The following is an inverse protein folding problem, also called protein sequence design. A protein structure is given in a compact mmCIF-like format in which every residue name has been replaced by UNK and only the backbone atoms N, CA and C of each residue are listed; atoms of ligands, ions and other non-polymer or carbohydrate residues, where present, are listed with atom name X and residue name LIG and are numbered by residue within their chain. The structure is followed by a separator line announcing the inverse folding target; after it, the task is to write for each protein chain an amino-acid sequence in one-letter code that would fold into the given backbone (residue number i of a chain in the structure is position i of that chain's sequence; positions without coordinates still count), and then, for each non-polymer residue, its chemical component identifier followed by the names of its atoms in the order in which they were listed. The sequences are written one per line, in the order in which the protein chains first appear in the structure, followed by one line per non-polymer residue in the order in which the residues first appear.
data_IF_305333505549
#
_entry.id   IF_305333505549
#
_cell.length_a   1.000
_cell.length_b   1.000
_cell.length_c   1.000
_cell.angle_alpha   90.00
_cell.angle_beta   90.00
_cell.angle_gamma   90.00
#
_symmetry.space_group_name_H-M   'P 1'
#
loop_
_entity.id
_entity.type
_entity.pdbx_description
1 polymer ?
#
# COMPACT_ATOMS: atom_id res chain seq x y z
N UNK A 1 34.92 7.59 42.41
CA UNK A 1 35.01 7.83 41.05
C UNK A 1 33.37 8.83 40.81
N UNK A 2 33.86 10.10 41.49
CA UNK A 2 32.32 10.75 41.04
C UNK A 2 31.89 11.42 39.15
N UNK A 3 31.39 10.18 38.98
CA UNK A 3 31.09 11.01 37.43
C UNK A 3 30.56 12.45 37.71
N UNK A 4 30.78 12.78 36.88
CA UNK A 4 30.53 14.54 37.58
C UNK A 4 28.97 14.87 36.33
N UNK A 5 27.91 15.40 37.07
CA UNK A 5 26.97 15.23 36.07
C UNK A 5 27.02 16.55 35.17
N UNK A 6 28.01 16.99 34.74
CA UNK A 6 28.56 17.87 33.61
C UNK A 6 28.49 16.49 32.91
N UNK A 7 29.41 16.03 33.07
CA UNK A 7 30.10 14.69 31.98
C UNK A 7 28.74 14.21 31.65
N UNK A 8 27.73 13.44 32.31
CA UNK A 8 26.31 12.81 31.30
C UNK A 8 25.81 13.98 30.55
N UNK A 9 25.39 15.14 31.09
CA UNK A 9 24.88 16.21 30.20
C UNK A 9 25.47 16.09 28.96
N UNK A 10 26.65 16.15 28.36
CA UNK A 10 27.44 16.38 27.29
C UNK A 10 27.43 15.02 26.23
N UNK A 11 27.32 13.79 27.35
CA UNK A 11 27.16 12.60 26.53
C UNK A 11 25.59 12.47 25.91
N UNK A 12 24.55 13.08 26.27
CA UNK A 12 23.50 13.32 26.01
C UNK A 12 23.07 14.12 25.04
N UNK A 13 23.80 15.50 25.11
CA UNK A 13 23.64 16.17 24.02
C UNK A 13 24.85 15.55 22.52
N UNK A 14 25.56 15.00 22.94
CA UNK A 14 26.45 13.94 21.76
C UNK A 14 25.45 13.26 20.78
N UNK A 15 24.56 12.25 21.40
CA UNK A 15 23.59 11.45 20.90
C UNK A 15 22.93 12.20 20.66
N UNK A 16 22.35 13.80 20.55
CA UNK A 16 20.76 14.36 19.99
C UNK A 16 21.58 14.79 19.07
N UNK A 17 22.71 15.38 18.64
CA UNK A 17 23.12 15.77 17.41
C UNK A 17 23.65 14.95 16.45
N UNK A 18 23.93 13.17 16.31
CA UNK A 18 23.57 12.65 15.51
C UNK A 18 22.35 11.54 14.52
N UNK A 19 21.11 12.11 15.72
CA UNK A 19 20.30 11.53 15.05
C UNK A 19 19.00 11.90 14.41
N UNK A 20 19.36 13.24 13.21
CA UNK A 20 18.60 13.58 12.42
C UNK A 20 19.52 14.32 10.94
N UNK A 21 20.04 12.65 10.53
CA UNK A 21 20.33 12.73 8.99
C UNK A 21 19.09 10.99 8.43
N UNK A 22 17.84 11.34 8.57
CA UNK A 22 17.15 10.49 7.98
C UNK A 22 16.71 11.91 7.04
N UNK A 23 17.30 12.52 6.25
CA UNK A 23 16.42 13.47 5.23
C UNK A 23 16.06 12.43 4.05
N UNK A 24 15.10 11.69 4.61
CA UNK A 24 14.08 10.94 3.44
C UNK A 24 13.18 11.78 2.91
N UNK A 25 12.90 12.24 2.13
CA UNK A 25 12.19 13.54 1.14
C UNK A 25 10.71 13.08 1.86
N UNK A 26 10.17 14.43 2.09
CA UNK A 26 8.86 14.61 2.44
C UNK A 26 8.02 13.20 1.93
N UNK A 27 7.23 12.25 2.75
CA UNK A 27 6.49 11.77 2.12
C UNK A 27 5.43 12.24 1.34
N UNK A 28 4.64 11.96 -0.05
CA UNK A 28 3.73 12.58 -0.88
C UNK A 28 2.87 12.19 -0.40
N UNK A 29 1.45 12.64 -0.41
CA UNK A 29 0.28 12.54 0.47
C UNK A 29 -0.32 11.00 -0.16
N UNK A 30 0.15 10.47 -1.11
CA UNK A 30 -0.15 9.68 -2.13
C UNK A 30 0.30 8.00 -0.96
N UNK A 31 1.86 8.09 -0.32
CA UNK A 31 2.41 7.43 0.35
C UNK A 31 1.79 7.35 1.44
N UNK A 32 1.15 8.86 1.98
CA UNK A 32 1.05 8.84 3.66
C UNK A 32 -0.42 8.26 3.50
N UNK A 33 -0.86 8.35 2.38
CA UNK A 33 -2.60 8.04 2.47
C UNK A 33 -2.92 6.44 2.67
N UNK A 34 -2.04 5.74 2.09
CA UNK A 34 -1.93 4.13 1.31
C UNK A 34 -1.14 3.71 2.89
N UNK A 35 -0.05 4.04 3.47
CA UNK A 35 0.86 3.76 4.52
C UNK A 35 -0.31 3.41 5.62
N UNK A 36 -1.02 4.64 5.63
CA UNK A 36 -2.20 4.65 6.96
C UNK A 36 -3.32 3.45 6.47
N UNK A 37 -3.86 3.49 5.47
CA UNK A 37 -5.18 2.54 5.33
C UNK A 37 -4.66 1.08 5.70
N UNK A 38 -3.39 0.50 5.11
CA UNK A 38 -3.21 -0.26 4.95
C UNK A 38 -2.03 -1.08 5.86
N UNK A 39 -1.43 -0.03 6.66
CA UNK A 39 -0.06 -0.18 7.58
C UNK A 39 0.97 -0.91 6.53
N UNK A 40 1.00 0.23 5.15
CA UNK A 40 2.38 -0.18 4.41
C UNK A 40 3.45 0.74 4.79
N UNK A 41 4.72 0.68 3.97
CA UNK A 41 6.01 1.53 4.59
C UNK A 41 6.38 1.90 3.20
N UNK A 42 5.76 2.03 2.31
CA UNK A 42 6.44 2.82 1.10
C UNK A 42 7.05 4.46 1.57
N UNK A 43 8.29 4.70 1.08
CA UNK A 43 8.94 6.01 1.04
C UNK A 43 8.65 6.56 -0.10
N UNK A 44 8.08 5.49 -1.57
CA UNK A 44 8.19 5.99 -3.10
C UNK A 44 7.74 5.07 -3.58
N UNK A 45 6.01 5.90 -3.83
CA UNK A 45 5.19 4.92 -4.82
C UNK A 45 4.81 5.54 -6.07
N UNK A 46 5.36 4.64 -7.34
CA UNK A 46 5.28 5.06 -8.74
C UNK A 46 4.55 3.85 -10.03
N UNK A 47 4.15 2.85 -9.09
CA UNK A 47 3.92 2.35 -10.27
C UNK A 47 2.59 1.02 -9.82
N UNK A 48 1.75 0.63 -10.57
CA UNK A 48 0.50 0.25 -10.07
C UNK A 48 0.49 -0.81 -11.14
N UNK A 49 0.08 -1.97 -10.98
CA UNK A 49 -0.68 -3.04 -11.60
C UNK A 49 -1.56 -3.74 -11.34
N UNK A 50 -2.69 -3.91 -12.18
CA UNK A 50 -3.95 -4.89 -11.58
C UNK A 50 -3.56 -5.74 -13.17
N UNK A 51 -4.34 -6.92 -12.31
CA UNK A 51 -4.27 -8.48 -12.67
C UNK A 51 -5.52 -9.07 -12.58
N UNK A 52 -6.21 -9.47 -13.64
CA UNK A 52 -7.02 -10.55 -13.79
C UNK A 52 -6.63 -12.33 -13.52
N UNK A 53 -6.90 -12.86 -12.33
CA UNK A 53 -6.01 -14.16 -11.68
C UNK A 53 -6.96 -15.04 -12.46
N UNK A 54 -6.76 -16.17 -12.56
CA UNK A 54 -7.30 -17.56 -12.77
C UNK A 54 -7.94 -18.09 -11.55
N UNK A 55 -8.58 -19.51 -11.48
CA UNK A 55 -9.42 -20.33 -10.24
C UNK A 55 -8.05 -20.59 -9.49
N UNK A 56 -7.28 -20.93 -10.06
CA UNK A 56 -6.29 -21.77 -9.33
C UNK A 56 -4.60 -20.09 -8.51
N UNK A 57 -5.43 -19.33 -9.05
CA UNK A 57 -5.06 -17.77 -8.56
C UNK A 57 -3.68 -17.33 -9.45
N UNK A 58 -2.94 -18.21 -10.71
CA UNK A 58 -2.30 -17.65 -11.94
C UNK A 58 -2.63 -16.52 -12.10
N UNK A 59 -1.51 -15.67 -13.31
CA UNK A 59 -2.12 -14.72 -13.88
C UNK A 59 -2.81 -14.99 -14.80
N UNK A 60 -3.99 -14.14 -15.04
CA UNK A 60 -4.71 -14.68 -16.32
C UNK A 60 -4.26 -13.64 -17.71
N UNK A 61 -4.40 -12.27 -17.22
CA UNK A 61 -4.58 -11.12 -17.70
C UNK A 61 -3.79 -9.78 -17.01
N UNK A 62 -3.24 -8.96 -17.56
CA UNK A 62 -3.14 -8.04 -17.38
C UNK A 62 -4.01 -6.50 -17.97
N UNK A 63 -4.77 -6.31 -16.86
CA UNK A 63 -5.34 -5.10 -17.01
C UNK A 63 -5.25 -3.64 -17.31
N UNK A 64 -4.56 -3.37 -16.28
CA UNK A 64 -3.85 -1.93 -16.66
C UNK A 64 -2.43 -1.87 -15.77
N UNK A 65 -1.76 -1.15 -16.20
CA UNK A 65 -0.26 -1.03 -15.95
C UNK A 65 0.09 1.00 -16.07
N UNK A 66 -0.33 1.43 -14.69
CA UNK A 66 0.11 2.70 -14.48
C UNK A 66 1.63 3.35 -14.25
N UNK A 67 2.56 3.89 -14.16
CA UNK A 67 3.38 4.96 -14.08
C UNK A 67 3.72 6.23 -13.10
N UNK A 68 4.52 6.82 -12.62
CA UNK A 68 4.39 8.07 -12.18
C UNK A 68 3.14 8.36 -11.88
N UNK A 69 3.01 9.82 -12.15
CA UNK A 69 1.95 10.83 -11.28
C UNK A 69 0.71 10.34 -12.10
N UNK A 70 0.23 9.34 -13.06
CA UNK A 70 -1.56 9.03 -13.38
C UNK A 70 -1.52 7.83 -12.16
N UNK A 71 -0.37 7.09 -11.21
CA UNK A 71 -1.14 6.19 -10.21
C UNK A 71 -1.95 7.06 -8.93
N UNK A 72 -1.94 8.24 -9.08
CA UNK A 72 -2.54 9.10 -8.47
C UNK A 72 -4.18 8.86 -7.62
N UNK A 73 -4.56 8.43 -8.99
CA UNK A 73 -6.25 8.12 -8.64
C UNK A 73 -6.39 7.03 -8.48
N UNK A 74 -5.65 5.95 -8.73
CA UNK A 74 -6.32 4.06 -8.42
C UNK A 74 -5.44 4.14 -6.67
N UNK A 75 -4.16 5.27 -6.32
CA UNK A 75 -4.02 4.79 -5.21
C UNK A 75 -4.84 5.52 -3.82
N UNK A 76 -5.15 6.61 -4.35
CA UNK A 76 -6.19 7.57 -3.82
C UNK A 76 -7.71 6.83 -3.58
N UNK A 77 -7.98 6.16 -3.94
CA UNK A 77 -9.08 5.33 -4.25
C UNK A 77 -9.22 3.89 -3.36
N UNK A 78 -8.03 3.54 -3.71
CA UNK A 78 -7.45 2.53 -2.55
C UNK A 78 -7.71 3.18 -0.80
N UNK A 79 -7.12 4.08 -0.67
CA UNK A 79 -6.95 4.91 0.36
C UNK A 79 -8.48 5.46 1.13
N UNK A 80 -9.47 4.99 0.11
CA UNK A 80 -11.13 4.80 0.87
C UNK A 80 -11.53 3.77 1.84
N UNK A 81 -10.37 2.67 1.82
CA UNK A 81 -10.71 1.68 1.96
C UNK A 81 -10.78 1.68 3.26
N UNK A 82 -12.31 0.53 4.42
CA UNK A 82 -12.34 0.97 5.55
C UNK A 82 -12.11 -0.96 6.35
N UNK A 83 -11.49 -0.96 7.35
CA UNK A 83 -10.67 -2.39 7.39
C UNK A 83 -12.23 -2.86 8.03
N UNK A 84 -12.50 -4.08 7.77
CA UNK A 84 -14.01 -4.64 7.86
C UNK A 84 -13.39 -6.32 7.99
N UNK A 85 -14.74 -6.56 9.16
CA UNK A 85 -14.99 -8.07 9.38
C UNK A 85 -15.97 -9.07 9.25
N UNK A 86 -16.67 -7.97 7.97
CA UNK A 86 -17.46 -8.50 7.41
C UNK A 86 -17.20 -9.81 6.40
N UNK A 87 -16.18 -10.24 6.31
CA UNK A 87 -15.46 -11.54 5.37
C UNK A 87 -15.73 -12.45 5.89
N UNK A 88 -16.47 -13.84 5.91
CA UNK A 88 -16.36 -14.65 6.00
C UNK A 88 -16.24 -15.90 4.87
N UNK A 89 -15.42 -16.79 4.58
CA UNK A 89 -14.82 -17.73 3.80
C UNK A 89 -14.61 -17.44 2.08
N UNK A 90 -14.03 -16.09 1.77
CA UNK A 90 -13.25 -15.82 0.63
C UNK A 90 -12.09 -16.26 0.57
N UNK A 91 -11.95 -17.71 0.00
CA UNK A 91 -11.08 -18.37 -0.41
C UNK A 91 -10.01 -18.39 -1.97
N UNK A 92 -11.08 -17.46 -2.86
CA UNK A 92 -10.46 -16.91 -4.49
C UNK A 92 -10.76 -15.61 -4.28
N UNK A 93 -9.98 -14.96 -5.11
CA UNK A 93 -9.81 -13.77 -5.68
C UNK A 93 -9.51 -13.37 -6.73
N UNK A 94 -10.32 -12.97 -7.55
CA UNK A 94 -10.45 -12.77 -9.10
C UNK A 94 -9.99 -11.79 -9.80
N UNK A 95 -9.35 -10.65 -9.00
CA UNK A 95 -8.34 -9.94 -9.14
C UNK A 95 -7.15 -9.55 -8.30
N UNK A 96 -5.59 -8.87 -8.91
CA UNK A 96 -4.57 -8.82 -7.69
C UNK A 96 -4.46 -7.27 -7.82
N UNK A 97 -4.14 -6.18 -7.31
CA UNK A 97 -3.48 -4.87 -7.28
C UNK A 97 -1.61 -5.66 -6.76
N UNK A 98 -1.02 -4.83 -7.30
CA UNK A 98 0.51 -4.74 -7.20
C UNK A 98 0.99 -3.70 -6.92
N UNK A 99 1.55 -2.80 -6.18
CA UNK A 99 1.86 -1.26 -5.61
C UNK A 99 3.50 -1.87 -5.84
N UNK A 100 3.97 -1.02 -6.48
CA UNK A 100 5.69 -0.85 -6.56
C UNK A 100 6.48 0.09 -6.70
N UNK A 101 7.19 -0.13 -6.30
CA UNK A 101 8.56 1.44 -6.72
C UNK A 101 9.25 0.54 -7.82
N UNK A 102 9.47 1.22 -8.97
CA UNK A 102 9.65 1.41 -10.31
C UNK A 102 11.09 1.26 -10.33
N UNK A 103 11.98 0.40 -10.94
CA UNK A 103 13.40 0.45 -10.55
C UNK A 103 14.05 1.61 -10.80
N UNK A 104 13.73 3.13 -11.20
CA UNK A 104 13.86 3.96 -11.82
C UNK A 104 13.87 5.11 -9.56
N UNK A 105 12.67 4.36 -8.95
CA UNK A 105 12.23 4.71 -7.99
C UNK A 105 12.86 4.35 -6.84
N UNK A 106 14.11 3.42 -7.14
CA UNK A 106 14.36 2.63 -5.34
C UNK A 106 15.70 3.44 -5.12
N UNK A 107 16.00 4.27 -5.53
CA UNK A 107 16.90 5.71 -5.13
C UNK A 107 16.36 6.02 -3.88
N UNK A 108 15.17 6.56 -3.95
CA UNK A 108 14.19 6.99 -2.87
C UNK A 108 13.20 6.16 -1.90
N UNK A 109 13.50 5.25 -2.46
CA UNK A 109 13.12 4.04 -1.45
C UNK A 109 13.36 3.39 -0.53
N UNK A 110 13.56 3.45 0.67
CA UNK A 110 14.53 2.24 1.39
C UNK A 110 13.72 1.22 2.54
N UNK A 111 12.17 1.27 2.43
CA UNK A 111 11.60 0.38 3.60
C UNK A 111 10.63 -1.04 2.51
N UNK A 112 9.46 -0.81 1.65
CA UNK A 112 8.99 -1.22 1.39
C UNK A 112 8.96 -1.15 -0.66
N UNK A 113 9.61 -2.24 -0.92
CA UNK A 113 9.12 -1.91 -2.36
C UNK A 113 8.03 -2.28 -3.37
N UNK A 114 7.06 -3.14 -2.92
CA UNK A 114 5.84 -3.92 -3.46
C UNK A 114 5.16 -4.31 -2.51
N UNK A 115 3.94 -4.38 -2.73
CA UNK A 115 2.97 -4.58 -1.90
C UNK A 115 1.73 -5.79 -2.87
N UNK A 116 1.20 -6.42 -2.50
CA UNK A 116 -0.12 -6.86 -3.16
C UNK A 116 -1.30 -6.94 -2.19
N UNK A 117 -2.35 -6.26 -3.44
CA UNK A 117 -3.77 -6.42 -2.31
C UNK A 117 -4.39 -7.80 -3.57
N UNK A 118 -5.11 -8.71 -2.80
CA UNK A 118 -5.98 -9.45 -3.33
C UNK A 118 -7.67 -8.63 -3.54
N UNK A 119 -8.08 -8.69 -4.48
CA UNK A 119 -9.77 -8.09 -4.82
C UNK A 119 -10.34 -8.81 -4.90
N UNK A 120 -11.71 -8.65 -4.20
CA UNK A 120 -13.13 -9.75 -4.37
C UNK A 120 -14.07 -8.90 -4.40
N UNK A 121 -14.31 -8.34 -5.63
CA UNK A 121 -16.53 -7.70 -5.93
C UNK A 121 -17.25 -8.56 -5.68
N UNK A 122 -17.94 -8.13 -4.77
CA UNK A 122 -19.63 -8.80 -4.34
C UNK A 122 -20.18 -7.70 -4.00
N UNK A 123 -22.01 -7.89 -4.96
CA UNK A 123 -22.28 -7.16 -5.24
C UNK A 123 -21.99 -5.29 -5.45
N UNK A 124 -22.46 -4.42 -4.10
CA UNK A 124 -22.07 -3.00 -4.28
C UNK A 124 -20.88 -2.87 -3.51
N UNK A 125 -20.31 -3.93 -3.01
CA UNK A 125 -18.93 -3.96 -2.31
C UNK A 125 -17.74 -4.30 -2.99
N UNK A 126 -17.00 -3.87 -2.87
CA UNK A 126 -15.37 -4.47 -3.30
C UNK A 126 -14.10 -4.98 -1.95
N UNK A 127 -14.03 -6.31 -1.91
CA UNK A 127 -13.49 -6.41 -0.71
C UNK A 127 -11.95 -6.69 -1.17
N UNK A 128 -11.25 -5.73 -0.34
CA UNK A 128 -9.33 -6.09 -0.50
C UNK A 128 -8.91 -7.33 0.72
N UNK A 129 -7.76 -7.70 0.19
CA UNK A 129 -7.52 -8.60 1.32
C UNK A 129 -5.91 -8.52 1.22
N UNK A 130 -5.24 -7.83 2.62
CA UNK A 130 -3.53 -7.32 2.79
C UNK A 130 -3.10 -7.62 4.32
N UNK A 131 -2.57 -8.78 4.11
CA UNK A 131 -1.64 -9.17 5.33
C UNK A 131 -2.43 -10.06 6.32
N UNK A 132 -3.84 -10.33 5.85
CA UNK A 132 -4.28 -10.85 6.76
C UNK A 132 -5.71 -9.68 7.48
N UNK A 133 -5.77 -8.74 6.89
CA UNK A 133 -6.50 -7.89 7.30
C UNK A 133 -7.70 -7.52 6.02
N UNK A 134 -8.74 -7.40 6.04
CA UNK A 134 -10.04 -7.09 5.03
C UNK A 134 -10.46 -6.13 4.74
N UNK A 135 -10.59 -5.30 3.87
CA UNK A 135 -10.64 -3.74 3.56
C UNK A 135 -11.62 -3.81 3.02
N UNK A 136 -12.73 -2.68 3.03
CA UNK A 136 -13.89 -2.69 2.00
C UNK A 136 -13.95 -1.12 1.63
N UNK A 137 -14.38 -1.66 -0.18
CA UNK A 137 -14.51 -0.12 -0.78
C UNK A 137 -15.62 -0.47 -1.46
N UNK A 138 -16.42 0.76 -2.06
CA UNK A 138 -17.86 0.80 -3.02
C UNK A 138 -17.62 -0.26 -4.11
N UNK A 139 -18.48 -1.18 -4.73
CA UNK A 139 -18.17 -1.82 -5.74
C UNK A 139 -18.02 -0.64 -6.85
N UNK A 140 -18.30 0.72 -7.36
CA UNK A 140 -17.66 1.15 -8.38
C UNK A 140 -16.36 1.94 -8.05
N UNK A 141 -15.63 2.08 -7.52
CA UNK A 141 -14.86 2.66 -7.24
C UNK A 141 -13.47 2.24 -7.86
N UNK A 142 -13.34 0.69 -8.38
CA UNK A 142 -11.96 0.22 -8.74
C UNK A 142 -12.69 -0.28 -10.51
N UNK A 143 -13.81 0.14 -10.98
CA UNK A 143 -14.62 -0.61 -12.66
C UNK A 143 -13.67 0.07 -13.21
N UNK A 144 -13.12 1.32 -13.22
CA UNK A 144 -12.00 2.16 -14.06
C UNK A 144 -10.68 1.25 -14.80
N UNK A 145 -10.49 0.44 -13.76
CA UNK A 145 -9.42 -0.34 -13.84
C UNK A 145 -9.28 -1.57 -14.17
N UNK A 146 -11.06 -1.88 -15.11
CA UNK A 146 -11.24 -3.19 -15.03
C UNK A 146 -11.61 -4.53 -14.10
N UNK A 147 -11.46 -3.77 -13.24
CA UNK A 147 -12.10 -4.62 -12.05
C UNK A 147 -13.94 -4.54 -11.94
N UNK A 148 -14.32 -5.82 -12.62
CA UNK A 148 -15.51 -5.68 -12.87
C UNK A 148 -16.07 -6.15 -11.37
N UNK A 149 -17.47 -5.67 -11.22
CA UNK A 149 -18.36 -6.09 -9.81
C UNK A 149 -18.70 -7.65 -10.66
N UNK A 150 -18.71 -8.48 -9.53
CA UNK A 150 -19.54 -9.70 -9.50
C UNK A 150 -20.84 -9.69 -10.00
N UNK A 151 -21.38 -10.05 -11.13
CA UNK A 151 -22.66 -9.92 -11.06
C UNK A 151 -23.23 -10.99 -9.97
N UNK A 152 -24.27 -10.41 -9.32
CA UNK A 152 -25.17 -11.14 -8.45
C UNK A 152 -25.79 -11.99 -9.48
N UNK A 153 -25.98 -13.45 -8.58
CA UNK A 153 -26.43 -14.18 -9.10
C UNK A 153 -28.38 -13.59 -9.01
#
# INVERSE_FOLDING_TARGET
MRISFQTVLLLFTAIFVLGCSDSSPLKSDLEVAINKTYDMQFDYLDHVQVYKLGEDGTYKESLVELKGDIIRGIVLTLAKASETSEVKGINTYPYKIVLSTSREGMEYNKKQTSAELLVYPKGQATYLFYENRYYKLSGDDLKSYGIESALAP
#
